data_IF_700988480798
#
_entry.id   IF_700988480798
#
_cell.length_a   1.000
_cell.length_b   1.000
_cell.length_c   1.000
_cell.angle_alpha   90.00
_cell.angle_beta   90.00
_cell.angle_gamma   90.00
#
_symmetry.space_group_name_H-M   'P 1'
#
loop_
_entity.id
_entity.type
_entity.pdbx_description
1 polymer ?
#
# COMPACT_ATOMS: atom_id res chain seq x y z
N UNK A 1 43.02 26.02 -18.57
CA UNK A 1 41.56 25.81 -18.13
C UNK A 1 40.44 26.52 -17.19
N UNK A 2 39.38 26.99 -17.65
CA UNK A 2 38.90 27.83 -17.48
C UNK A 2 38.29 27.97 -15.87
N UNK A 3 38.60 28.61 -14.63
CA UNK A 3 38.19 28.55 -13.12
C UNK A 3 36.70 28.38 -13.30
N UNK A 4 36.41 27.90 -12.23
CA UNK A 4 35.26 26.93 -11.72
C UNK A 4 34.38 27.94 -11.34
N UNK A 5 34.87 29.36 -11.03
CA UNK A 5 33.79 30.64 -10.82
C UNK A 5 32.95 31.41 -11.82
N UNK A 6 33.71 30.69 -13.68
CA UNK A 6 32.88 31.61 -14.97
C UNK A 6 31.85 30.56 -15.48
N UNK A 7 32.10 29.49 -15.13
CA UNK A 7 30.98 28.20 -15.52
C UNK A 7 29.26 28.09 -14.73
N UNK A 8 28.46 28.70 -15.57
CA UNK A 8 27.26 28.09 -15.76
C UNK A 8 26.91 27.73 -14.82
N UNK A 9 26.68 28.44 -12.61
CA UNK A 9 25.72 27.20 -12.07
C UNK A 9 24.98 26.29 -12.27
N UNK A 10 23.94 26.49 -12.87
CA UNK A 10 23.01 25.93 -13.27
C UNK A 10 23.25 24.05 -14.61
N UNK A 11 24.48 24.63 -15.12
CA UNK A 11 24.94 23.48 -15.81
C UNK A 11 25.88 22.80 -14.61
N UNK A 12 26.40 23.33 -14.28
CA UNK A 12 27.05 22.44 -13.00
C UNK A 12 25.93 21.49 -12.30
N UNK A 13 24.95 22.21 -11.36
CA UNK A 13 24.07 22.09 -10.66
C UNK A 13 23.07 20.45 -11.62
N UNK A 14 22.73 21.08 -12.73
CA UNK A 14 21.87 19.93 -13.50
C UNK A 14 23.36 18.58 -13.77
N UNK A 15 24.62 19.15 -14.19
CA UNK A 15 25.11 17.69 -14.13
C UNK A 15 25.46 16.91 -13.22
N UNK A 16 25.36 17.55 -11.93
CA UNK A 16 25.21 17.07 -10.50
C UNK A 16 24.46 16.54 -10.28
N UNK A 17 22.83 16.62 -10.49
CA UNK A 17 21.83 16.00 -10.21
C UNK A 17 21.58 14.67 -10.84
N UNK A 18 21.83 14.87 -12.92
CA UNK A 18 21.99 14.00 -13.80
C UNK A 18 22.84 12.65 -13.20
N UNK A 19 23.85 12.79 -12.18
CA UNK A 19 25.29 11.85 -12.16
C UNK A 19 24.59 11.29 -10.88
N UNK A 20 23.77 12.46 -9.72
CA UNK A 20 22.97 11.60 -8.60
C UNK A 20 21.82 10.55 -8.91
N UNK A 21 21.18 11.10 -10.05
CA UNK A 21 19.60 10.40 -10.65
C UNK A 21 20.33 9.00 -11.14
N UNK A 22 21.70 9.43 -12.27
CA UNK A 22 22.19 7.80 -12.77
C UNK A 22 22.43 7.06 -11.67
N UNK A 23 23.16 7.42 -10.66
CA UNK A 23 23.99 6.36 -9.22
C UNK A 23 22.89 6.02 -8.15
N UNK A 24 21.51 7.23 -8.52
CA UNK A 24 20.25 6.34 -7.80
C UNK A 24 19.78 5.29 -8.36
N UNK A 25 19.21 5.33 -9.78
CA UNK A 25 18.70 4.47 -10.62
C UNK A 25 19.72 3.19 -10.62
N UNK A 26 21.06 3.55 -10.72
CA UNK A 26 21.88 2.10 -10.77
C UNK A 26 22.13 1.16 -9.63
N UNK A 27 22.13 2.42 -8.53
CA UNK A 27 21.85 1.69 -7.09
C UNK A 27 20.81 0.77 -6.73
N UNK A 28 19.16 1.19 -6.89
CA UNK A 28 18.09 0.29 -7.29
C UNK A 28 18.00 -0.49 -8.66
N UNK A 29 18.58 -0.76 -9.36
CA UNK A 29 18.75 -1.29 -10.15
C UNK A 29 19.97 -2.58 -10.01
N UNK A 30 20.70 -2.79 -9.29
CA UNK A 30 22.11 -3.08 -8.91
C UNK A 30 21.76 -4.50 -9.26
N UNK A 31 20.94 -5.08 -8.61
CA UNK A 31 20.48 -6.18 -9.00
C UNK A 31 20.28 -7.33 -10.38
N UNK A 32 20.12 -6.21 -11.31
CA UNK A 32 20.33 -6.55 -12.81
C UNK A 32 21.17 -5.74 -13.54
N UNK A 33 22.28 -5.11 -12.77
CA UNK A 33 24.10 -5.11 -14.20
C UNK A 33 24.49 -5.85 -13.95
N UNK A 34 24.92 -6.43 -14.76
CA UNK A 34 25.55 -7.45 -15.79
C UNK A 34 26.64 -7.45 -14.63
N UNK A 35 27.70 -6.84 -13.74
CA UNK A 35 29.04 -7.04 -13.18
C UNK A 35 28.42 -7.67 -11.95
N UNK A 36 27.76 -7.88 -11.41
CA UNK A 36 26.76 -7.94 -9.92
C UNK A 36 26.38 -9.45 -10.14
N UNK A 37 25.40 -9.27 -11.29
CA UNK A 37 24.66 -11.07 -11.47
C UNK A 37 25.23 -11.67 -12.49
N UNK A 38 26.07 -12.09 -12.56
CA UNK A 38 27.33 -12.75 -13.01
C UNK A 38 26.63 -14.33 -12.84
N UNK A 39 26.05 -14.77 -13.31
CA UNK A 39 24.94 -16.02 -13.24
C UNK A 39 24.45 -16.62 -15.01
N UNK A 40 24.56 -18.16 -14.64
CA UNK A 40 23.89 -18.86 -15.69
C UNK A 40 22.89 -19.12 -15.97
N UNK A 41 22.11 -18.77 -17.08
CA UNK A 41 20.28 -18.46 -16.79
C UNK A 41 19.90 -20.05 -17.18
N UNK A 42 18.84 -20.49 -16.94
CA UNK A 42 18.22 -22.10 -17.08
C UNK A 42 17.15 -21.45 -16.81
N UNK A 43 16.04 -22.78 -18.01
CA UNK A 43 14.38 -22.76 -18.08
C UNK A 43 14.39 -24.57 -17.02
N UNK A 44 12.91 -24.17 -16.48
CA UNK A 44 12.29 -25.48 -16.22
C UNK A 44 10.77 -25.30 -16.38
N UNK A 45 10.26 -26.38 -17.26
CA UNK A 45 8.80 -26.24 -17.62
C UNK A 45 7.92 -26.78 -16.35
N UNK A 46 7.12 -26.35 -16.41
CA UNK A 46 6.19 -26.92 -15.01
C UNK A 46 4.71 -27.06 -15.62
N UNK A 47 3.60 -28.15 -15.31
CA UNK A 47 2.31 -28.02 -15.51
C UNK A 47 1.69 -26.86 -15.03
N UNK A 48 2.17 -26.68 -13.24
CA UNK A 48 1.48 -25.15 -13.00
C UNK A 48 2.61 -24.60 -11.60
N UNK A 49 2.20 -23.84 -11.75
CA UNK A 49 4.12 -23.17 -10.68
C UNK A 49 3.16 -22.25 -9.37
N UNK A 50 2.12 -22.66 -9.07
CA UNK A 50 1.30 -22.57 -7.82
C UNK A 50 1.62 -20.33 -7.89
N UNK A 51 1.85 -20.19 -6.72
CA UNK A 51 2.69 -18.82 -6.35
C UNK A 51 4.31 -18.89 -6.34
N UNK A 52 4.40 -19.29 -6.88
CA UNK A 52 6.23 -18.86 -7.59
C UNK A 52 5.95 -17.77 -8.76
N UNK A 53 6.50 -16.60 -8.03
CA UNK A 53 6.86 -15.30 -8.60
C UNK A 53 8.46 -15.04 -9.39
N UNK A 54 8.51 -13.66 -10.15
CA UNK A 54 9.70 -13.34 -10.31
C UNK A 54 10.55 -12.76 -9.05
N UNK A 55 11.60 -13.12 -8.93
CA UNK A 55 12.64 -12.72 -7.72
C UNK A 55 12.40 -13.82 -6.53
N UNK A 56 11.63 -14.71 -6.62
CA UNK A 56 12.17 -15.99 -5.90
C UNK A 56 13.16 -16.23 -5.91
N UNK A 57 13.30 -16.85 -4.85
CA UNK A 57 15.07 -17.33 -4.66
C UNK A 57 14.69 -19.20 -5.49
N UNK A 58 15.73 -19.03 -5.62
CA UNK A 58 16.68 -20.47 -6.71
C UNK A 58 17.54 -21.30 -4.83
N UNK A 59 17.36 -22.76 -5.10
CA UNK A 59 18.09 -23.33 -3.71
C UNK A 59 18.64 -24.56 -4.76
N UNK A 60 19.83 -24.73 -3.78
CA UNK A 60 20.41 -26.13 -4.30
C UNK A 60 20.52 -26.51 -2.64
N UNK A 61 19.94 -27.64 -2.38
CA UNK A 61 19.77 -28.57 -0.91
C UNK A 61 19.62 -27.56 -0.04
N UNK A 62 18.65 -26.73 0.06
CA UNK A 62 18.34 -25.56 0.97
C UNK A 62 19.19 -24.54 0.62
N UNK A 63 20.40 -24.13 0.26
CA UNK A 63 21.35 -22.56 0.04
C UNK A 63 20.67 -21.82 -1.05
N UNK A 64 20.63 -21.01 -1.04
CA UNK A 64 20.05 -20.29 -1.96
C UNK A 64 21.55 -20.02 -2.97
N UNK A 65 21.37 -20.26 -4.16
CA UNK A 65 21.97 -20.08 -5.34
C UNK A 65 21.71 -19.59 -6.30
N UNK A 66 20.52 -18.87 -6.14
CA UNK A 66 20.20 -17.64 -7.65
C UNK A 66 18.73 -17.40 -7.32
N UNK A 67 18.01 -17.04 -8.06
CA UNK A 67 16.92 -16.30 -8.45
C UNK A 67 15.77 -16.26 -9.56
N UNK A 68 14.58 -16.60 -9.02
CA UNK A 68 13.62 -16.47 -10.55
C UNK A 68 13.76 -15.01 -11.56
N UNK A 69 13.78 -15.32 -12.50
CA UNK A 69 14.12 -13.66 -13.65
C UNK A 69 12.81 -13.49 -14.41
N UNK A 70 11.84 -14.66 -14.38
CA UNK A 70 10.55 -14.54 -15.52
C UNK A 70 10.11 -15.45 -15.74
N UNK A 71 8.67 -15.40 -15.64
CA UNK A 71 7.46 -16.70 -15.90
C UNK A 71 6.67 -16.14 -16.82
N UNK A 72 6.57 -17.62 -17.64
CA UNK A 72 6.08 -16.96 -18.96
C UNK A 72 5.41 -18.36 -19.43
N UNK A 73 4.15 -18.10 -19.86
CA UNK A 73 2.83 -19.50 -20.41
C UNK A 73 3.24 -19.83 -21.41
N UNK A 74 3.47 -20.95 -21.74
CA UNK A 74 4.01 -21.91 -22.95
C UNK A 74 2.54 -23.08 -23.19
N UNK A 75 2.04 -22.78 -23.91
CA UNK A 75 0.81 -23.50 -24.28
C UNK A 75 0.17 -23.88 -23.07
N UNK A 76 0.19 -25.51 -22.67
CA UNK A 76 -0.34 -25.93 -21.85
C UNK A 76 0.75 -26.11 -20.33
N UNK A 77 2.03 -25.62 -20.64
CA UNK A 77 3.20 -25.61 -19.63
C UNK A 77 3.22 -24.02 -18.76
N UNK A 78 4.01 -23.82 -17.96
CA UNK A 78 4.93 -22.79 -17.80
C UNK A 78 5.99 -22.52 -17.74
N UNK A 79 7.26 -22.31 -18.27
CA UNK A 79 7.85 -21.85 -18.37
C UNK A 79 8.74 -20.55 -17.65
N UNK A 80 9.38 -21.24 -16.07
CA UNK A 80 10.40 -20.32 -15.22
C UNK A 80 11.40 -19.99 -16.33
N UNK A 81 11.98 -19.00 -16.24
CA UNK A 81 13.40 -18.71 -16.27
C UNK A 81 14.30 -18.18 -14.59
N UNK A 82 15.42 -19.04 -14.98
CA UNK A 82 16.00 -18.97 -13.46
C UNK A 82 17.31 -18.37 -13.38
N UNK A 83 18.35 -17.57 -12.93
CA UNK A 83 19.09 -17.13 -13.48
C UNK A 83 20.21 -18.33 -11.46
N UNK A 84 21.12 -18.70 -11.81
CA UNK A 84 21.82 -19.63 -10.68
C UNK A 84 23.68 -18.66 -11.07
N UNK A 85 24.15 -18.51 -9.66
CA UNK A 85 25.09 -17.70 -9.31
C UNK A 85 25.91 -18.89 -9.78
N UNK A 86 27.45 -18.39 -10.16
CA UNK A 86 28.73 -18.66 -10.48
C UNK A 86 29.26 -19.56 -9.11
N UNK A 87 29.47 -21.03 -9.75
CA UNK A 87 30.16 -22.02 -8.87
C UNK A 87 28.90 -22.86 -8.12
N UNK A 88 27.83 -23.05 -8.61
CA UNK A 88 27.03 -23.87 -8.60
C UNK A 88 26.96 -24.75 -10.00
N UNK A 89 27.09 -26.42 -9.87
CA UNK A 89 27.33 -27.44 -10.91
C UNK A 89 25.78 -27.94 -10.74
N UNK A 90 25.28 -27.97 -11.79
CA UNK A 90 23.94 -28.66 -12.22
C UNK A 90 24.46 -29.52 -12.66
N UNK A 91 24.65 -31.29 -12.73
CA UNK A 91 24.21 -32.21 -13.65
C UNK A 91 23.29 -31.86 -14.94
N UNK A 92 23.42 -33.05 -15.99
CA UNK A 92 22.65 -32.92 -16.99
C UNK A 92 20.98 -33.69 -17.18
N UNK A 93 21.17 -34.37 -16.00
CA UNK A 93 19.82 -35.00 -15.20
C UNK A 93 19.38 -34.20 -14.07
N UNK A 94 19.83 -32.73 -14.01
CA UNK A 94 18.79 -32.02 -12.99
C UNK A 94 17.40 -31.84 -13.09
N UNK A 95 17.17 -32.32 -11.58
CA UNK A 95 15.21 -31.86 -11.67
C UNK A 95 15.53 -30.45 -10.90
N UNK A 96 14.01 -29.99 -10.97
CA UNK A 96 13.45 -28.87 -10.31
C UNK A 96 12.04 -28.70 -9.77
N UNK A 97 11.69 -28.29 -8.44
CA UNK A 97 11.13 -28.80 -7.65
C UNK A 97 10.27 -27.31 -6.86
N UNK A 98 9.39 -27.12 -7.39
CA UNK A 98 8.93 -25.56 -6.60
C UNK A 98 8.48 -26.26 -4.98
N UNK A 99 8.39 -25.64 -3.65
CA UNK A 99 8.33 -25.78 -2.73
C UNK A 99 8.06 -24.42 -1.83
N UNK A 100 7.24 -24.89 -0.82
CA UNK A 100 6.90 -24.14 0.37
C UNK A 100 8.13 -23.69 1.06
N UNK A 101 8.35 -22.06 1.31
CA UNK A 101 9.67 -21.25 2.20
C UNK A 101 8.90 -21.13 3.87
N UNK A 102 7.80 -20.37 3.82
CA UNK A 102 7.32 -19.73 4.79
C UNK A 102 5.60 -20.24 5.10
N UNK A 103 5.01 -20.10 6.20
CA UNK A 103 3.62 -20.47 6.53
C UNK A 103 3.02 -19.72 5.76
N UNK A 104 3.02 -18.47 5.14
CA UNK A 104 2.46 -17.52 4.55
C UNK A 104 2.53 -18.06 3.03
N UNK A 105 2.75 -19.11 2.37
CA UNK A 105 2.52 -19.80 1.49
C UNK A 105 3.99 -18.90 0.18
N UNK A 106 4.97 -18.54 0.79
CA UNK A 106 6.48 -17.83 0.31
C UNK A 106 6.65 -18.89 -0.69
N UNK A 107 6.75 -19.34 -2.11
CA UNK A 107 7.73 -20.24 -2.24
C UNK A 107 8.66 -19.85 -2.84
N UNK A 108 9.56 -21.35 -3.04
CA UNK A 108 10.72 -21.39 -3.92
C UNK A 108 11.29 -22.16 -5.00
N UNK A 109 12.42 -22.23 -6.25
CA UNK A 109 12.41 -23.06 -6.93
C UNK A 109 13.56 -23.69 -6.07
N UNK A 110 13.48 -25.03 -6.23
CA UNK A 110 14.44 -26.10 -5.50
C UNK A 110 14.88 -27.04 -7.32
N UNK A 111 16.67 -27.05 -6.59
CA UNK A 111 17.33 -27.88 -7.67
C UNK A 111 17.88 -28.65 -7.23
N UNK A 112 17.56 -29.86 -8.02
CA UNK A 112 18.53 -31.09 -7.61
C UNK A 112 19.31 -31.60 -8.57
N UNK A 113 20.32 -31.59 -7.82
CA UNK A 113 21.73 -31.82 -9.38
C UNK A 113 21.50 -33.18 -9.00
N UNK A 114 21.47 -33.71 -10.75
CA UNK A 114 21.48 -35.21 -10.95
C UNK A 114 22.08 -35.22 -12.13
N UNK A 115 22.93 -36.28 -12.52
CA UNK A 115 23.33 -37.05 -13.73
C UNK A 115 25.13 -36.37 -13.92
N UNK A 116 26.31 -36.88 -14.75
CA UNK A 116 26.95 -36.57 -15.14
C UNK A 116 26.94 -35.28 -15.77
N UNK A 117 28.32 -34.87 -16.03
CA UNK A 117 28.82 -33.59 -16.51
C UNK A 117 28.09 -32.49 -16.05
N UNK A 118 27.87 -31.24 -16.63
CA UNK A 118 27.28 -29.56 -17.04
C UNK A 118 26.18 -29.58 -17.53
N UNK A 119 25.23 -29.36 -16.80
CA UNK A 119 23.99 -28.55 -17.51
C UNK A 119 24.36 -27.38 -18.25
N UNK A 120 24.03 -27.65 -19.34
CA UNK A 120 24.22 -26.34 -20.84
C UNK A 120 23.62 -25.34 -20.31
N UNK A 121 24.25 -23.60 -20.90
CA UNK A 121 23.44 -22.72 -20.26
C UNK A 121 22.44 -22.51 -21.49
N UNK A 122 21.33 -21.96 -21.05
CA UNK A 122 19.69 -22.03 -21.25
C UNK A 122 19.49 -23.19 -21.82
N UNK A 123 19.48 -24.37 -21.32
CA UNK A 123 19.07 -25.43 -21.51
C UNK A 123 17.53 -25.68 -20.47
N UNK A 124 16.80 -25.99 -21.03
CA UNK A 124 15.59 -26.52 -20.43
C UNK A 124 15.12 -27.49 -19.66
N UNK A 125 14.79 -27.75 -18.40
CA UNK A 125 14.42 -28.63 -17.60
C UNK A 125 13.36 -29.32 -18.10
N UNK A 126 12.75 -30.44 -18.26
CA UNK A 126 11.79 -30.60 -18.78
C UNK A 126 10.87 -30.97 -17.92
N UNK A 127 9.33 -31.31 -18.04
CA UNK A 127 8.09 -31.13 -16.83
C UNK A 127 8.52 -32.81 -16.43
N UNK A 128 9.04 -33.82 -17.58
CA UNK A 128 9.37 -34.87 -16.54
C UNK A 128 10.56 -35.40 -15.69
N UNK A 129 11.19 -34.08 -14.97
CA UNK A 129 12.04 -33.89 -13.98
C UNK A 129 11.40 -32.78 -13.49
N UNK A 130 10.53 -32.24 -13.75
CA UNK A 130 9.94 -31.03 -12.70
C UNK A 130 8.78 -31.74 -11.97
N UNK A 131 8.84 -30.60 -10.58
CA UNK A 131 7.23 -30.98 -9.48
C UNK A 131 6.86 -30.02 -9.63
N UNK A 132 5.24 -29.79 -9.61
CA UNK A 132 4.71 -28.39 -9.51
C UNK A 132 4.46 -28.68 -7.74
N UNK A 133 4.33 -27.26 -7.20
CA UNK A 133 4.21 -27.14 -6.00
C UNK A 133 3.40 -28.10 -5.06
N UNK A 134 3.41 -29.47 -4.21
CA UNK A 134 2.01 -29.93 -3.14
C UNK A 134 1.00 -28.87 -3.12
N UNK A 135 -0.39 -29.05 -3.76
CA UNK A 135 -1.33 -28.62 -3.42
C UNK A 135 -2.03 -28.95 -2.66
N UNK A 136 -2.10 -28.46 -1.28
CA UNK A 136 -2.81 -29.51 0.18
C UNK A 136 -4.79 -29.84 -0.63
N UNK A 137 -4.94 -29.22 -1.15
CA UNK A 137 -6.18 -29.52 -1.92
C UNK A 137 -5.87 -30.41 -2.60
N UNK A 138 -5.21 -30.76 -3.48
CA UNK A 138 -5.24 -32.01 -3.93
C UNK A 138 -4.74 -33.63 -3.22
N UNK A 139 -3.96 -33.03 -2.01
CA UNK A 139 -3.82 -34.00 -1.21
C UNK A 139 -4.90 -34.41 -0.45
N UNK A 140 -6.06 -33.53 -0.28
CA UNK A 140 -7.41 -33.47 0.45
C UNK A 140 -8.48 -34.27 -0.66
N UNK A 141 -8.11 -33.94 -1.53
CA UNK A 141 -8.95 -34.58 -3.30
C UNK A 141 -8.63 -35.99 -3.35
N UNK A 142 -7.75 -36.31 -3.20
CA UNK A 142 -6.77 -37.97 -3.25
C UNK A 142 -7.30 -38.66 -1.96
N UNK A 143 -7.06 -38.57 -0.76
CA UNK A 143 -7.30 -38.61 0.31
C UNK A 143 -9.23 -39.06 0.20
N UNK A 144 -10.04 -38.47 -0.03
CA UNK A 144 -11.17 -38.53 -0.85
C UNK A 144 -11.74 -39.41 -1.52
N UNK A 145 -10.87 -39.57 -2.47
CA UNK A 145 -10.87 -40.45 -3.93
C UNK A 145 -10.79 -41.91 -3.54
N UNK A 146 -9.56 -41.89 -2.64
CA UNK A 146 -9.30 -43.39 -2.17
C UNK A 146 -9.72 -43.54 -1.12
N UNK A 147 -10.83 -42.53 -0.50
CA UNK A 147 -11.93 -43.02 0.43
C UNK A 147 -13.13 -43.59 0.17
N UNK A 148 -13.41 -43.00 -1.32
CA UNK A 148 -14.20 -43.24 -2.14
C UNK A 148 -14.47 -44.72 -2.90
N UNK A 149 -13.13 -45.22 -3.04
CA UNK A 149 -12.44 -46.00 -3.75
C UNK A 149 -12.38 -47.65 -2.55
N UNK A 150 -12.64 -47.46 -1.15
CA UNK A 150 -13.02 -48.45 -0.52
C UNK A 150 -14.38 -48.32 -0.64
N UNK A 151 -14.99 -49.88 -1.22
CA UNK A 151 -15.91 -50.36 -1.35
C UNK A 151 -16.43 -51.10 -0.23
N UNK A 152 -17.36 -50.65 1.02
CA UNK A 152 -17.49 -51.25 2.05
C UNK A 152 -18.49 -52.61 1.98
N UNK A 153 -19.02 -52.76 1.05
CA UNK A 153 -19.43 -53.61 0.54
C UNK A 153 -18.32 -55.28 -0.33
N UNK A 154 -17.65 -55.06 -1.03
CA UNK A 154 -16.40 -55.53 -1.13
C UNK A 154 -16.09 -55.93 0.10
N UNK A 155 -15.23 -55.35 1.16
CA UNK A 155 -14.62 -55.33 2.40
C UNK A 155 -15.86 -56.94 3.27
N UNK A 156 -16.95 -56.35 3.43
CA UNK A 156 -18.17 -57.14 3.84
C UNK A 156 -18.17 -58.49 3.39
N UNK A 157 -18.30 -59.01 1.84
CA UNK A 157 -18.60 -59.99 1.14
C UNK A 157 -17.04 -60.57 1.20
N UNK A 158 -15.67 -60.02 1.49
CA UNK A 158 -14.55 -60.61 1.59
C UNK A 158 -14.43 -61.54 3.19
N UNK A 159 -15.12 -60.50 3.73
CA UNK A 159 -15.02 -60.72 5.28
C UNK A 159 -16.09 -62.09 5.27
N UNK A 160 -17.23 -62.28 4.87
CA UNK A 160 -18.19 -63.28 4.80
C UNK A 160 -17.91 -64.73 4.30
N UNK A 161 -17.02 -64.09 3.22
CA UNK A 161 -16.93 -65.18 2.46
C UNK A 161 -15.46 -65.99 3.54
N UNK A 162 -14.99 -65.63 4.29
CA UNK A 162 -13.51 -65.85 4.83
C UNK A 162 -14.66 -66.75 6.21
N UNK A 163 -15.17 -66.06 6.41
CA UNK A 163 -16.37 -66.58 7.88
C UNK A 163 -16.84 -67.83 7.33
N UNK A 164 -17.20 -68.41 6.21
CA UNK A 164 -18.00 -68.91 5.37
C UNK A 164 -17.01 -70.51 5.20
N UNK A 165 -15.44 -69.74 4.99
CA UNK A 165 -14.67 -70.66 4.70
C UNK A 165 -13.62 -71.45 5.96
N UNK A 166 -13.74 -70.70 7.00
CA UNK A 166 -13.72 -70.92 8.54
C UNK A 166 -14.90 -71.76 9.08
N UNK A 167 -15.61 -71.55 8.84
CA UNK A 167 -16.77 -72.47 9.03
C UNK A 167 -16.47 -74.06 8.72
N UNK A 168 -16.17 -74.11 7.58
CA UNK A 168 -16.18 -75.37 7.20
C UNK A 168 -14.46 -75.80 7.27
N UNK A 169 -13.78 -75.82 8.02
CA UNK A 169 -12.20 -75.59 8.02
C UNK A 169 -12.07 -76.70 9.55
N UNK A 170 -11.17 -77.54 9.52
CA UNK A 170 -11.06 -78.76 10.69
C UNK A 170 -10.57 -77.66 12.23
N UNK A 171 -10.11 -78.63 13.49
CA UNK A 171 -10.27 -78.37 14.79
C UNK A 171 -8.62 -77.19 14.83
N UNK A 172 -7.68 -77.50 14.13
CA UNK A 172 -6.68 -76.29 13.56
C UNK A 172 -6.93 -75.21 13.54
N UNK A 173 -8.11 -74.31 12.75
CA UNK A 173 -8.13 -73.13 12.79
C UNK A 173 -8.74 -72.37 13.85
N UNK A 174 -9.25 -72.95 14.57
CA UNK A 174 -10.21 -71.63 15.40
C UNK A 174 -9.22 -70.86 16.71
N UNK A 175 -7.98 -71.40 16.08
CA UNK A 175 -6.61 -70.00 16.94
C UNK A 175 -6.91 -69.02 16.18
N UNK A 176 -6.52 -68.88 14.67
CA UNK A 176 -6.57 -67.74 14.20
C UNK A 176 -7.71 -67.41 13.97
N UNK A 177 -9.06 -67.99 14.07
CA UNK A 177 -10.13 -66.83 13.57
C UNK A 177 -10.36 -66.25 15.50
N UNK A 178 -10.18 -67.00 16.12
CA UNK A 178 -10.46 -65.97 17.74
C UNK A 178 -9.46 -65.03 17.32
N UNK A 179 -8.37 -64.75 17.38
CA UNK A 179 -7.26 -63.40 16.87
C UNK A 179 -7.79 -62.53 16.12
N UNK A 180 -8.59 -62.94 14.96
CA UNK A 180 -8.87 -62.47 14.30
C UNK A 180 -10.28 -61.03 14.71
N UNK A 181 -10.98 -62.56 14.89
CA UNK A 181 -12.26 -61.88 16.09
C UNK A 181 -11.84 -60.99 17.19
N UNK A 182 -10.89 -61.08 18.01
CA UNK A 182 -10.10 -60.32 19.47
C UNK A 182 -9.45 -59.14 18.47
N UNK A 183 -9.21 -59.18 17.68
CA UNK A 183 -8.73 -58.44 16.51
C UNK A 183 -9.73 -56.95 16.19
N UNK A 184 -10.70 -57.76 15.92
CA UNK A 184 -11.82 -56.77 14.97
C UNK A 184 -12.62 -56.39 16.50
N UNK A 185 -13.12 -57.33 17.42
CA UNK A 185 -13.49 -56.70 18.82
C UNK A 185 -12.72 -55.16 19.48
N UNK A 186 -11.66 -55.39 19.53
CA UNK A 186 -10.67 -54.30 19.80
C UNK A 186 -10.64 -53.01 19.00
N UNK A 187 -10.57 -53.34 17.72
CA UNK A 187 -10.75 -52.42 16.80
C UNK A 187 -12.38 -51.37 16.84
N UNK A 188 -13.15 -52.34 16.88
CA UNK A 188 -14.90 -51.95 17.10
C UNK A 188 -14.80 -51.20 18.53
N UNK A 189 -14.03 -51.43 19.17
CA UNK A 189 -14.47 -50.75 20.95
C UNK A 189 -12.82 -49.82 20.21
N UNK A 190 -12.27 -49.10 19.67
CA UNK A 190 -11.81 -48.20 19.53
C UNK A 190 -12.34 -46.89 18.20
N UNK A 191 -13.34 -47.62 17.79
CA UNK A 191 -14.76 -47.03 16.56
C UNK A 191 -15.62 -46.18 17.61
N UNK A 192 -15.49 -45.66 18.36
CA UNK A 192 -15.84 -44.96 19.24
C UNK A 192 -14.84 -43.76 19.09
N UNK A 193 -13.69 -43.81 19.75
CA UNK A 193 -12.92 -43.12 19.74
C UNK A 193 -11.85 -42.40 18.70
N UNK A 194 -12.21 -43.12 17.28
CA UNK A 194 -11.81 -42.79 15.96
C UNK A 194 -13.18 -41.58 15.42
N UNK A 195 -14.46 -41.84 16.19
CA UNK A 195 -15.52 -41.34 15.23
C UNK A 195 -15.97 -40.10 16.48
N UNK A 196 -15.29 -39.57 17.76
CA UNK A 196 -14.96 -38.65 18.38
C UNK A 196 -13.94 -37.94 17.90
N UNK A 197 -12.43 -38.14 17.42
CA UNK A 197 -11.46 -37.77 16.68
C UNK A 197 -12.18 -37.11 15.42
N UNK A 198 -12.81 -37.61 14.43
CA UNK A 198 -13.65 -37.47 13.18
C UNK A 198 -14.71 -36.05 13.26
N UNK A 199 -15.59 -35.95 14.71
CA UNK A 199 -16.55 -34.96 14.90
C UNK A 199 -15.82 -33.92 15.53
N UNK A 200 -14.56 -34.21 16.25
CA UNK A 200 -13.69 -33.04 16.71
C UNK A 200 -12.95 -32.20 15.49
N UNK A 201 -12.65 -32.97 15.27
CA UNK A 201 -11.58 -32.87 13.04
C UNK A 201 -13.04 -31.46 12.64
N UNK A 202 -14.05 -32.10 12.58
CA UNK A 202 -14.89 -31.28 11.83
C UNK A 202 -15.63 -29.86 12.62
N UNK A 203 -15.44 -29.93 13.93
CA UNK A 203 -15.85 -29.09 14.86
C UNK A 203 -15.04 -27.86 14.04
N UNK A 204 -13.39 -28.56 14.41
CA UNK A 204 -12.20 -27.56 14.32
C UNK A 204 -12.31 -26.82 12.90
N UNK A 205 -12.03 -27.93 11.78
CA UNK A 205 -12.44 -27.33 10.60
C UNK A 205 -13.37 -26.47 10.20
N UNK A 206 -15.01 -26.53 10.92
CA UNK A 206 -16.17 -25.72 10.93
C UNK A 206 -15.39 -23.64 11.51
N UNK A 207 -14.70 -23.94 12.29
CA UNK A 207 -14.24 -22.91 13.27
C UNK A 207 -13.23 -22.24 12.41
N UNK A 208 -12.86 -22.75 11.96
CA UNK A 208 -11.35 -22.55 11.25
C UNK A 208 -12.37 -21.86 9.24
N UNK A 209 -13.28 -22.50 9.21
CA UNK A 209 -13.89 -22.12 8.05
C UNK A 209 -15.06 -20.65 8.18
N UNK A 210 -15.34 -20.36 9.17
CA UNK A 210 -16.03 -19.08 9.75
C UNK A 210 -14.98 -18.46 10.04
N UNK A 211 -14.17 -18.17 10.59
CA UNK A 211 -12.77 -17.45 10.63
C UNK A 211 -12.39 -16.60 9.24
N UNK A 212 -12.57 -17.78 8.29
CA UNK A 212 -12.07 -17.20 6.50
C UNK A 212 -13.12 -16.12 6.41
N UNK A 213 -14.25 -16.32 6.79
CA UNK A 213 -15.67 -15.21 6.69
C UNK A 213 -15.12 -14.27 7.37
N UNK A 214 -15.16 -14.08 8.38
CA UNK A 214 -14.72 -13.20 9.16
C UNK A 214 -13.06 -12.22 8.66
N UNK A 215 -12.71 -13.16 8.16
CA UNK A 215 -11.19 -12.27 7.71
C UNK A 215 -11.67 -11.65 6.38
N UNK A 216 -12.56 -12.23 5.38
CA UNK A 216 -13.05 -11.92 4.10
C UNK A 216 -13.55 -10.81 4.29
N UNK A 217 -14.24 -10.52 5.13
CA UNK A 217 -15.47 -9.13 6.16
C UNK A 217 -14.39 -8.10 6.01
N UNK A 218 -13.41 -8.46 7.18
CA UNK A 218 -12.48 -7.46 7.82
C UNK A 218 -11.65 -6.92 6.51
N UNK A 219 -11.31 -7.23 5.48
CA UNK A 219 -10.76 -6.87 4.76
C UNK A 219 -11.53 -6.11 3.55
N UNK A 220 -13.11 -6.47 3.87
CA UNK A 220 -13.87 -5.86 3.03
C UNK A 220 -13.73 -4.36 3.66
N UNK A 221 -14.18 -4.52 4.92
CA UNK A 221 -14.02 -3.31 5.46
C UNK A 221 -12.96 -2.37 5.60
N UNK A 222 -11.75 -2.99 5.44
CA UNK A 222 -10.80 -2.12 4.96
C UNK A 222 -11.00 -1.21 4.10
N UNK A 223 -11.32 -1.37 3.04
CA UNK A 223 -11.55 -1.04 2.02
C UNK A 223 -12.56 0.35 1.93
N UNK A 224 -13.54 0.40 2.93
CA UNK A 224 -14.77 1.16 3.44
C UNK A 224 -13.24 2.16 4.06
N UNK A 225 -12.43 2.17 5.59
CA UNK A 225 -12.01 2.77 6.12
C UNK A 225 -11.08 3.42 4.85
N UNK A 226 -9.86 3.03 3.79
CA UNK A 226 -9.41 3.42 2.32
C UNK A 226 -10.00 4.73 1.88
N UNK A 227 -11.36 4.71 1.73
CA UNK A 227 -12.48 5.27 1.25
C UNK A 227 -12.53 6.35 1.51
N UNK A 228 -12.86 6.42 3.27
CA UNK A 228 -13.05 7.43 4.02
C UNK A 228 -11.50 8.26 4.17
N UNK A 229 -10.41 7.68 4.31
CA UNK A 229 -9.38 8.13 4.58
C UNK A 229 -9.31 9.06 3.34
N UNK A 230 -8.99 8.41 1.69
CA UNK A 230 -9.11 9.44 0.60
C UNK A 230 -10.13 10.10 0.60
N UNK A 231 -11.73 10.25 0.60
CA UNK A 231 -12.35 11.38 0.53
C UNK A 231 -12.20 12.24 2.03
N UNK A 232 -11.56 12.14 2.87
CA UNK A 232 -11.20 13.05 4.06
C UNK A 232 -10.08 13.96 3.08
N UNK A 233 -9.03 13.24 2.66
CA UNK A 233 -7.64 14.00 1.97
C UNK A 233 -8.26 14.82 0.86
N UNK A 234 -9.25 14.63 -0.15
CA UNK A 234 -9.56 15.38 -0.85
C UNK A 234 -10.44 16.62 -0.40
N UNK A 235 -11.25 15.99 0.97
CA UNK A 235 -11.66 17.50 1.43
C UNK A 235 -10.40 18.14 2.18
N UNK A 236 -9.73 17.88 2.97
CA UNK A 236 -8.95 18.77 2.97
C UNK A 236 -7.85 19.35 1.75
N UNK A 237 -7.64 18.81 0.85
CA UNK A 237 -7.20 19.42 0.17
C UNK A 237 -8.22 20.24 -0.76
N UNK A 238 -9.31 20.18 -0.88
CA UNK A 238 -10.15 21.41 -1.65
C UNK A 238 -10.24 22.60 -0.68
N UNK A 239 -10.49 22.51 1.17
CA UNK A 239 -9.88 23.69 1.74
C UNK A 239 -8.72 24.36 1.74
N UNK A 240 -7.49 23.68 1.40
CA UNK A 240 -6.31 24.07 1.28
C UNK A 240 -6.32 25.60 0.19
N UNK A 241 -7.11 24.50 -0.96
CA UNK A 241 -6.77 25.32 -2.05
C UNK A 241 -7.81 26.77 -1.76
N UNK A 242 -8.94 26.36 -1.23
CA UNK A 242 -10.28 27.32 -1.14
C UNK A 242 -9.52 28.96 -0.11
N UNK A 243 -8.35 28.24 0.60
CA UNK A 243 -7.70 29.10 1.61
C UNK A 243 -6.65 30.12 0.67
N UNK A 244 -5.48 29.12 -0.02
CA UNK A 244 -5.02 29.93 -0.81
C UNK A 244 -5.64 30.89 -1.97
N UNK A 245 -6.56 30.68 -2.16
CA UNK A 245 -7.50 31.64 -3.33
C UNK A 245 -7.89 32.73 -2.30
N UNK A 246 -8.20 32.76 -0.91
CA UNK A 246 -9.11 33.96 0.04
C UNK A 246 -7.37 34.61 0.02
N UNK A 247 -6.43 33.93 -0.04
CA UNK A 247 -5.53 34.76 0.97
C UNK A 247 -4.94 35.83 -0.39
N UNK A 248 -4.89 34.84 -1.74
CA UNK A 248 -4.47 35.51 -2.60
C UNK A 248 -5.42 36.85 -2.81
N UNK A 249 -6.99 36.91 -2.98
CA UNK A 249 -8.07 37.88 -3.06
C UNK A 249 -7.95 38.88 -1.45
N UNK A 250 -7.61 38.46 -0.79
CA UNK A 250 -7.43 39.21 0.49
C UNK A 250 -5.95 40.05 0.36
N UNK A 251 -5.45 39.80 -0.20
CA UNK A 251 -4.07 40.31 -0.68
C UNK A 251 -4.30 40.98 -1.69
N UNK A 252 -4.28 40.95 -2.91
CA UNK A 252 -5.13 41.58 -3.74
C UNK A 252 -5.75 42.73 -3.66
N UNK A 253 -7.01 42.41 -2.56
CA UNK A 253 -7.94 43.81 -1.87
C UNK A 253 -6.90 44.67 -1.27
N UNK A 254 -5.90 44.38 -0.21
CA UNK A 254 -4.71 45.10 0.28
C UNK A 254 -4.30 45.94 -0.57
N UNK A 255 -3.63 45.43 -1.35
CA UNK A 255 -2.91 45.73 -2.85
C UNK A 255 -3.95 47.23 -3.26
N UNK A 256 -4.86 46.85 -3.64
CA UNK A 256 -5.57 47.44 -4.19
C UNK A 256 -6.43 48.75 -3.20
N UNK A 257 -6.27 48.47 -2.08
CA UNK A 257 -6.95 49.38 -1.04
C UNK A 257 -5.38 50.38 -0.70
N UNK A 258 -4.53 49.77 -0.84
CA UNK A 258 -3.03 50.46 -0.46
C UNK A 258 -2.75 51.65 -1.36
N UNK A 259 -2.77 51.14 -2.78
CA UNK A 259 -3.02 52.28 -4.10
C UNK A 259 -4.53 53.53 -3.91
N UNK A 260 -5.03 53.37 -3.00
CA UNK A 260 -6.60 54.18 -2.56
C UNK A 260 -5.97 55.06 -1.39
N UNK A 261 -5.33 54.15 -0.92
CA UNK A 261 -5.03 54.89 0.70
C UNK A 261 -3.86 56.36 0.25
N UNK A 262 -2.78 56.10 -0.40
CA UNK A 262 -1.91 56.79 -0.68
C UNK A 262 -2.39 58.39 -1.06
N UNK A 263 -3.49 58.64 -2.36
CA UNK A 263 -4.19 59.67 -1.99
C UNK A 263 -4.90 60.61 -0.99
N UNK A 264 -5.76 59.45 -0.03
CA UNK A 264 -6.38 59.79 1.15
C UNK A 264 -5.32 60.24 2.09
N UNK A 265 -5.05 59.34 2.28
CA UNK A 265 -3.37 60.22 3.40
C UNK A 265 -3.06 60.96 3.31
N UNK A 266 -2.37 61.33 1.47
CA UNK A 266 -1.78 62.94 1.40
C UNK A 266 -3.00 63.86 1.60
N UNK A 267 -3.99 63.79 1.50
CA UNK A 267 -4.69 64.99 1.26
C UNK A 267 -5.62 64.99 3.19
N UNK A 268 -4.86 63.90 4.04
CA UNK A 268 -5.33 64.07 4.91
C UNK A 268 -4.31 65.10 5.85
N UNK A 269 -3.02 64.95 5.49
CA UNK A 269 -2.06 65.59 5.87
C UNK A 269 -2.05 67.14 5.38
N UNK A 270 -2.49 66.70 4.46
CA UNK A 270 -2.56 68.33 3.55
C UNK A 270 -3.87 69.28 4.00
N UNK A 271 -5.26 69.15 4.58
CA UNK A 271 -5.81 69.26 5.60
C UNK A 271 -5.49 69.57 6.91
N UNK A 272 -4.62 68.81 7.64
CA UNK A 272 -4.25 68.61 9.23
C UNK A 272 -3.29 69.65 9.04
N UNK A 273 -2.25 69.99 8.18
CA UNK A 273 -1.12 71.31 7.74
C UNK A 273 -1.72 71.96 7.94
N UNK A 274 -3.21 72.48 6.67
CA UNK A 274 -3.32 73.93 6.94
C UNK A 274 -4.00 74.44 8.13
N UNK A 275 -4.91 73.22 8.93
CA UNK A 275 -5.32 73.70 10.26
C UNK A 275 -4.26 73.71 11.19
N UNK A 276 -3.05 73.44 10.87
CA UNK A 276 -2.00 73.63 11.82
C UNK A 276 -1.43 75.00 11.46
N UNK A 277 -0.92 75.49 10.04
CA UNK A 277 -0.82 76.18 10.00
C UNK A 277 -1.59 77.99 10.01
N UNK A 278 -3.18 77.31 10.19
CA UNK A 278 -4.03 78.34 10.64
C UNK A 278 -4.20 78.46 11.64
N UNK A 279 -3.46 77.27 12.71
CA UNK A 279 -4.01 77.52 14.19
C UNK A 279 -4.07 78.67 15.17
N UNK A 280 -3.43 79.62 14.95
CA UNK A 280 -3.48 81.49 15.51
C UNK A 280 -4.67 82.01 14.76
N UNK A 281 -5.22 81.46 13.73
CA UNK A 281 -6.47 82.31 12.76
C UNK A 281 -7.92 81.56 13.74
N UNK A 282 -7.59 80.34 14.11
CA UNK A 282 -8.74 79.11 14.53
C UNK A 282 -9.20 80.04 15.58
N UNK A 283 -7.74 79.79 16.65
CA UNK A 283 -7.38 80.42 18.00
C UNK A 283 -8.06 81.79 18.14
N UNK A 284 -7.96 82.61 17.59
CA UNK A 284 -8.29 84.17 17.39
C UNK A 284 -10.11 83.97 17.13
N UNK A 285 -10.07 83.32 15.73
CA UNK A 285 -12.11 82.82 15.99
C UNK A 285 -12.27 82.28 17.30
N UNK A 286 -11.91 81.24 17.77
CA UNK A 286 -12.85 80.68 19.31
C UNK A 286 -12.57 81.71 20.46
N UNK A 287 -11.46 82.43 20.40
CA UNK A 287 -11.38 83.85 21.31
C UNK A 287 -12.22 84.84 21.53
N UNK A 288 -12.70 85.45 20.11
CA UNK A 288 -13.62 86.09 19.38
C UNK A 288 -15.09 86.00 19.58
N UNK A 289 -15.28 84.72 19.15
CA UNK A 289 -16.51 83.87 19.10
C UNK A 289 -17.18 83.84 20.55
N UNK A 290 -17.01 83.96 21.59
CA UNK A 290 -17.75 84.41 22.70
C UNK A 290 -18.13 85.83 22.60
N UNK A 291 -17.73 87.05 22.57
CA UNK A 291 -17.73 88.10 22.38
C UNK A 291 -18.43 87.93 21.50
N UNK A 292 -18.23 87.49 19.95
CA UNK A 292 -19.40 88.04 19.05
C UNK A 292 -20.83 86.95 19.11
N UNK A 293 -20.87 85.80 19.71
CA UNK A 293 -21.83 85.82 20.43
C UNK A 293 -22.35 86.04 21.53
N UNK A 294 -21.93 86.80 22.15
CA UNK A 294 -22.58 88.34 23.58
C UNK A 294 -23.03 89.45 22.87
N UNK A 295 -22.22 89.63 21.58
CA UNK A 295 -22.56 91.06 20.75
C UNK A 295 -23.82 90.67 20.27
N UNK A 296 -23.74 89.49 19.43
CA UNK A 296 -24.80 89.27 18.56
C UNK A 296 -26.34 88.37 19.36
N UNK A 297 -26.14 88.10 20.87
CA UNK A 297 -26.97 87.81 21.53
C UNK A 297 -27.94 89.33 22.56
N UNK A 298 -26.99 89.84 22.74
CA UNK A 298 -27.20 91.35 23.19
C UNK A 298 -27.62 92.18 22.09
N UNK A 299 -27.43 91.96 20.77
CA UNK A 299 -28.06 92.84 19.90
C UNK A 299 -29.68 92.45 19.76
N UNK A 300 -29.57 90.98 19.59
CA UNK A 300 -31.16 90.46 19.27
C UNK A 300 -31.52 90.06 21.01
N UNK A 301 -30.78 90.84 22.06
CA UNK A 301 -31.11 90.21 23.68
C UNK A 301 -32.13 91.57 24.24
N UNK A 302 -31.83 92.77 23.75
CA UNK A 302 -32.71 93.67 23.93
C UNK A 302 -34.07 93.98 23.37
N UNK A 303 -34.90 93.03 23.38
CA UNK A 303 -36.17 93.41 22.85
C UNK A 303 -36.67 93.62 21.55
N UNK A 304 -37.62 93.92 20.73
CA UNK A 304 -37.64 94.49 19.46
C UNK A 304 -38.33 95.22 19.17
N UNK A 305 -37.18 96.03 19.32
CA UNK A 305 -36.79 97.55 19.37
C UNK A 305 -35.73 97.82 18.51
N UNK A 306 -35.05 98.41 17.09
CA UNK A 306 -33.75 98.69 17.01
C UNK A 306 -33.87 99.83 17.02
N UNK A 307 -32.81 100.96 17.96
CA UNK A 307 -32.71 102.11 18.21
C UNK A 307 -31.01 102.36 16.89
N UNK A 308 -31.69 102.66 15.89
CA UNK A 308 -30.67 103.28 14.78
C UNK A 308 -30.69 104.72 15.09
N UNK A 309 -29.56 105.05 15.78
CA UNK A 309 -28.98 106.42 15.79
C UNK A 309 -28.63 107.20 14.15
N UNK A 310 -29.18 107.66 13.51
CA UNK A 310 -28.21 108.24 12.51
C UNK A 310 -28.49 109.88 12.80
N UNK A 311 -27.09 110.18 13.20
CA UNK A 311 -26.34 111.48 13.03
C UNK A 311 -26.31 111.73 11.86
N UNK A 312 -27.30 112.81 11.26
CA UNK A 312 -28.00 113.56 9.95
C UNK A 312 -27.21 114.78 10.61
N UNK A 313 -26.12 114.80 9.83
CA UNK A 313 -25.28 116.51 9.37
C UNK A 313 -25.93 117.14 9.02
N UNK A 314 -27.09 118.18 9.57
CA UNK A 314 -27.61 119.39 8.70
C UNK A 314 -26.33 120.55 8.84
N UNK A 315 -26.21 121.11 7.14
CA UNK A 315 -25.21 122.39 7.14
C UNK A 315 -26.50 123.46 7.71
N UNK A 316 -25.47 124.45 8.22
CA UNK A 316 -25.86 125.91 8.43
C UNK A 316 -24.30 126.61 8.58
#
# INVERSE_FOLDING_TARGET
MKPFRERNPVIIGLLGFTIIALLLVAAFRADRLPIIGAGDTYHAEFSEIGGLKDGNEVRVAGVPVGKVRGIELAGNKVKVTFKVDKGTRLGRETGAEIRIRTLLGAQFLALTPSGSGRLEKGTTIPVSRTVPPYDVVQAFSDLSTTTDALDVGQISDALETLSDVAAQTPEEFRGAIRGVSDLSRNLAARDDQINTLLVNLKKVTGVINSRDDELVQLVKDSSVLFDAVTERREAIHRLLVSTQEISEQLSALVDDTEADLKPALRQLRAVTTMLARNEQSLDRALTVMPGFLRVFANALGNGPWFETYVKIGGAG
#
